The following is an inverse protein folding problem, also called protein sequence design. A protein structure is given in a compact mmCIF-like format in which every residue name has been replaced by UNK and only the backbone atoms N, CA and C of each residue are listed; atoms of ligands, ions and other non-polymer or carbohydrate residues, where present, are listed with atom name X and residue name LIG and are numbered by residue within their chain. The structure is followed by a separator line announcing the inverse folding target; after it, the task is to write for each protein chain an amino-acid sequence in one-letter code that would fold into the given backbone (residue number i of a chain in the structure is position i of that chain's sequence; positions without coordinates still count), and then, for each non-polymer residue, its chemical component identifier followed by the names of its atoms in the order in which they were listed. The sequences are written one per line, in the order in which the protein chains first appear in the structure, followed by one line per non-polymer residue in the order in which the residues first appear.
data_IF_409764882188
#
_entry.id   IF_409764882188
#
_cell.length_a   1.000
_cell.length_b   1.000
_cell.length_c   1.000
_cell.angle_alpha   90.00
_cell.angle_beta   90.00
_cell.angle_gamma   90.00
#
_symmetry.space_group_name_H-M   'P 1'
#
loop_
_entity.id
_entity.type
_entity.pdbx_description
1 polymer ?
#
# COMPACT_ATOMS: atom_id res chain seq x y z
N UNK A 1 -7.01 -0.49 18.94
CA UNK A 1 -6.40 -0.36 17.69
C UNK A 1 -6.53 0.77 16.67
N UNK A 2 -6.02 1.77 15.97
CA UNK A 2 -6.01 2.29 14.76
C UNK A 2 -6.47 1.25 13.46
N UNK A 3 -7.74 1.95 13.21
CA UNK A 3 -8.18 0.87 11.90
C UNK A 3 -7.91 2.18 10.99
N UNK A 4 -7.30 1.36 9.71
CA UNK A 4 -6.79 2.03 8.68
C UNK A 4 -7.72 1.54 7.36
N UNK A 5 -8.41 2.17 6.91
CA UNK A 5 -9.40 1.75 5.80
C UNK A 5 -8.86 2.41 4.06
N UNK A 6 -8.94 1.23 2.98
CA UNK A 6 -8.65 2.24 1.82
C UNK A 6 -9.93 1.71 1.09
N UNK A 7 -9.95 2.89 0.26
CA UNK A 7 -11.20 2.56 -1.14
C UNK A 7 -11.00 2.91 -1.86
N UNK A 8 -10.49 2.24 -2.59
CA UNK A 8 -9.68 2.32 -4.27
C UNK A 8 -10.95 2.03 -5.36
N UNK A 9 -10.03 3.26 -6.47
CA UNK A 9 -10.99 3.15 -7.93
C UNK A 9 -11.25 1.72 -8.44
N UNK A 10 -12.21 1.87 -9.07
CA UNK A 10 -12.40 0.38 -10.08
C UNK A 10 -11.33 0.16 -10.77
N UNK A 11 -10.39 -1.36 -10.24
CA UNK A 11 -9.49 -1.57 -10.93
C UNK A 11 -9.27 -2.47 -11.35
N UNK A 12 -8.49 -3.37 -11.60
CA UNK A 12 -8.66 -4.78 -12.14
C UNK A 12 -8.45 -5.71 -11.28
N UNK A 13 -7.15 -5.29 -10.24
CA UNK A 13 -6.83 -6.39 -8.70
C UNK A 13 -6.47 -5.23 -8.09
N UNK A 14 -6.70 -5.69 -7.07
CA UNK A 14 -6.62 -4.93 -5.34
C UNK A 14 -5.36 -4.07 -5.28
N UNK A 15 -3.95 -4.28 -5.91
CA UNK A 15 -3.31 -3.60 -5.93
C UNK A 15 -2.70 -2.78 -6.97
N UNK A 16 -3.19 -2.64 -8.33
CA UNK A 16 -3.52 -2.08 -9.39
C UNK A 16 -2.66 -2.13 -10.06
N UNK A 17 -1.64 -3.59 -9.96
CA UNK A 17 -0.32 -3.96 -10.84
C UNK A 17 -0.87 -4.55 -12.12
N UNK A 18 -2.35 -4.69 -12.17
CA UNK A 18 -2.11 -6.01 -13.08
C UNK A 18 -2.78 -5.15 -14.36
N UNK A 19 -1.51 -4.65 -15.23
CA UNK A 19 -1.29 -3.77 -16.82
C UNK A 19 -0.10 -3.91 -17.22
N UNK A 20 -0.05 -3.16 -18.72
CA UNK A 20 1.12 -2.81 -19.37
C UNK A 20 1.67 -1.07 -18.81
N UNK A 21 0.40 -0.21 -18.16
CA UNK A 21 0.66 0.72 -17.40
C UNK A 21 0.13 0.91 -16.14
N UNK A 22 0.81 0.59 -15.41
CA UNK A 22 1.00 0.51 -13.82
C UNK A 22 1.80 2.26 -13.38
N UNK A 23 0.56 2.80 -12.80
CA UNK A 23 0.56 3.74 -11.88
C UNK A 23 1.86 3.26 -10.39
N UNK A 24 3.56 4.05 -10.83
CA UNK A 24 3.97 3.62 -9.75
C UNK A 24 3.37 3.82 -7.93
N UNK A 25 2.86 4.77 -8.40
CA UNK A 25 2.52 5.09 -6.53
C UNK A 25 1.36 3.91 -6.13
N UNK A 26 0.48 2.63 -7.09
CA UNK A 26 0.08 1.47 -6.61
C UNK A 26 0.76 0.81 -6.07
N UNK A 27 1.87 0.29 -6.39
CA UNK A 27 2.86 -0.93 -5.54
C UNK A 27 3.65 0.17 -4.61
N UNK A 28 3.90 1.10 -4.39
CA UNK A 28 4.36 1.65 -3.33
C UNK A 28 3.65 1.54 -2.19
N UNK A 29 2.48 2.01 -2.58
CA UNK A 29 1.59 2.51 -1.79
C UNK A 29 0.77 1.16 -0.60
N UNK A 30 1.24 0.05 -1.69
CA UNK A 30 0.56 -1.35 -1.17
C UNK A 30 2.31 -1.89 -0.01
N UNK A 31 3.08 -1.66 -0.27
CA UNK A 31 4.54 -1.28 0.55
C UNK A 31 3.95 -0.91 1.61
N UNK A 32 3.34 0.42 1.51
CA UNK A 32 3.19 1.14 2.42
C UNK A 32 2.35 0.56 3.21
N UNK A 33 1.49 0.25 3.11
CA UNK A 33 0.32 -0.54 4.10
C UNK A 33 0.91 -1.72 4.44
N UNK A 34 1.54 -2.52 3.80
CA UNK A 34 2.19 -3.77 4.53
C UNK A 34 3.02 -3.14 5.82
N UNK A 35 3.92 -2.41 5.87
CA UNK A 35 4.46 -1.98 6.65
C UNK A 35 3.73 -1.38 7.61
N UNK A 36 3.18 -0.41 7.58
CA UNK A 36 1.83 -0.16 8.40
C UNK A 36 1.39 -1.60 9.34
N UNK A 37 0.76 -2.43 8.44
CA UNK A 37 0.32 -4.08 9.12
C UNK A 37 1.41 -4.63 9.97
N UNK A 38 3.17 -4.23 9.87
CA UNK A 38 3.69 -4.72 10.56
C UNK A 38 4.23 -3.99 11.78
N UNK A 39 3.64 -2.27 11.90
CA UNK A 39 3.83 -2.01 13.08
C UNK A 39 2.24 -2.52 13.95
N UNK A 40 1.74 -3.35 13.86
CA UNK A 40 0.08 -3.19 14.43
C UNK A 40 -0.92 -2.29 13.87
N UNK A 41 -0.76 -1.99 12.91
CA UNK A 41 -1.78 -1.11 12.36
C UNK A 41 -2.77 -1.88 11.93
N UNK A 42 -4.64 -1.86 12.14
CA UNK A 42 -5.19 -3.04 11.10
C UNK A 42 -5.29 -2.10 10.02
N UNK A 43 -5.27 -3.06 8.69
CA UNK A 43 -5.03 -2.73 7.14
C UNK A 43 -6.20 -3.01 6.46
N UNK A 44 -7.40 -2.67 6.33
CA UNK A 44 -8.24 -2.98 5.59
C UNK A 44 -8.04 -2.18 4.00
N UNK A 45 -8.37 -3.07 2.83
CA UNK A 45 -8.44 -2.37 1.42
C UNK A 45 -9.09 -2.67 0.56
N UNK A 46 -10.20 -2.19 0.04
CA UNK A 46 -11.68 -2.34 -0.67
C UNK A 46 -11.38 -2.06 -2.49
N UNK A 47 -11.51 -2.75 -3.21
CA UNK A 47 -11.79 -2.46 -4.53
C UNK A 47 -12.92 -1.98 -4.89
N UNK A 48 -13.37 -0.92 -5.67
CA UNK A 48 -15.16 -1.21 -5.99
C UNK A 48 -15.47 -2.08 -6.71
N UNK A 49 -14.94 -1.93 -8.26
CA UNK A 49 -14.61 -3.03 -8.97
C UNK A 49 -15.11 -4.74 -8.75
N UNK A 50 -14.38 -5.23 -7.49
CA UNK A 50 -14.66 -6.12 -6.89
C UNK A 50 -14.86 -6.42 -5.67
N UNK A 51 -15.39 -5.13 -4.81
CA UNK A 51 -16.18 -5.12 -3.33
C UNK A 51 -16.67 -3.69 -3.71
N UNK A 52 -18.09 -4.26 -4.01
CA UNK A 52 -18.73 -2.60 -4.30
C UNK A 52 -19.68 -2.50 -2.90
N UNK A 53 -20.15 -3.66 -2.29
CA UNK A 53 -20.52 -4.06 -1.26
C UNK A 53 -20.31 -3.16 0.14
N UNK A 54 -18.86 -3.17 0.47
CA UNK A 54 -18.23 -2.41 1.23
C UNK A 54 -18.34 -0.55 0.76
N UNK A 55 -18.76 -0.07 0.10
CA UNK A 55 -18.82 1.11 -0.43
C UNK A 55 -20.43 1.81 -0.03
N UNK A 56 -21.01 0.85 -0.08
CA UNK A 56 -22.42 0.89 0.56
C UNK A 56 -22.90 0.79 1.42
N UNK A 57 -22.20 0.15 2.68
CA UNK A 57 -22.39 -0.13 3.86
C UNK A 57 -21.41 1.19 4.79
N UNK A 58 -20.77 1.02 4.62
CA UNK A 58 -19.77 2.70 4.71
C UNK A 58 -20.51 4.15 4.77
N UNK A 59 -21.45 5.02 5.45
CA UNK A 59 -21.94 5.64 5.11
C UNK A 59 -21.61 7.22 4.40
N UNK A 60 -19.99 7.03 5.19
CA UNK A 60 -19.03 8.40 5.04
C UNK A 60 -19.05 8.11 3.37
N UNK A 61 -18.19 7.11 3.22
CA UNK A 61 -17.92 6.94 1.91
C UNK A 61 -18.99 6.88 0.91
N UNK A 62 -20.06 6.12 1.12
CA UNK A 62 -21.40 6.25 -0.20
C UNK A 62 -21.62 7.86 0.05
N UNK A 63 -21.52 8.89 0.87
CA UNK A 63 -21.85 9.93 0.34
C UNK A 63 -21.36 10.61 -0.45
N UNK A 64 -19.55 10.21 0.02
CA UNK A 64 -18.56 11.47 -1.13
C UNK A 64 -18.73 10.47 -2.35
N UNK A 65 -18.73 9.60 -2.67
CA UNK A 65 -19.07 8.69 -3.91
C UNK A 65 -20.85 9.35 -4.64
N UNK A 66 -21.76 9.74 -3.92
CA UNK A 66 -22.98 10.18 -4.56
C UNK A 66 -22.29 11.52 -4.79
N UNK A 67 -21.86 12.68 -3.78
CA UNK A 67 -21.06 13.67 -4.49
C UNK A 67 -20.21 14.11 -5.24
N UNK A 68 -19.55 13.07 -5.56
CA UNK A 68 -18.30 13.87 -5.95
C UNK A 68 -18.40 12.35 -7.51
N UNK A 69 -19.11 11.29 -6.98
CA UNK A 69 -18.63 10.07 -8.30
C UNK A 69 -17.05 9.44 -8.20
N UNK A 70 -16.46 8.22 -9.32
CA UNK A 70 -15.38 7.93 -8.54
C UNK A 70 -14.63 8.76 -8.81
N UNK A 71 -14.58 10.31 -8.71
CA UNK A 71 -13.48 11.52 -8.88
C UNK A 71 -12.91 11.38 -7.18
N UNK A 72 -13.71 11.50 -6.07
CA UNK A 72 -13.34 11.23 -4.81
C UNK A 72 -12.07 9.78 -4.35
N UNK A 73 -11.93 8.87 -5.53
CA UNK A 73 -11.33 7.72 -5.12
C UNK A 73 -9.89 7.73 -5.29
N UNK A 74 -9.03 7.38 -4.53
CA UNK A 74 -8.93 6.71 -3.76
C UNK A 74 -9.84 7.17 -2.45
N UNK A 75 -10.56 6.68 -1.69
CA UNK A 75 -10.54 7.51 0.03
C UNK A 75 -10.06 6.50 0.73
N UNK A 76 -9.47 7.82 1.85
CA UNK A 76 -8.61 6.90 2.97
C UNK A 76 -9.29 7.09 3.98
N UNK A 77 -9.68 6.26 5.12
CA UNK A 77 -10.45 6.47 6.68
C UNK A 77 -9.29 6.01 7.54
N UNK A 78 -9.57 6.81 9.01
CA UNK A 78 -9.11 6.56 10.02
C UNK A 78 -10.08 6.32 10.85
N UNK A 79 -10.29 5.31 11.68
CA UNK A 79 -11.28 5.23 12.41
C UNK A 79 -12.73 5.38 12.07
N UNK A 80 -12.88 4.91 10.55
CA UNK A 80 -14.01 5.46 10.44
C UNK A 80 -14.46 6.84 9.43
N UNK A 81 -13.23 7.94 9.65
CA UNK A 81 -13.00 8.93 9.09
C UNK A 81 -12.52 9.25 8.12
N UNK A 82 -12.95 9.97 7.14
CA UNK A 82 -12.00 10.01 5.88
C UNK A 82 -11.36 11.30 6.23
N UNK A 83 -9.86 11.05 5.69
CA UNK A 83 -9.04 11.80 5.80
C UNK A 83 -8.21 11.93 4.57
N UNK A 84 -8.24 11.20 3.64
CA UNK A 84 -7.84 11.84 2.02
C UNK A 84 -8.96 11.44 1.22
N UNK A 85 -8.91 11.96 0.04
CA UNK A 85 -9.61 11.83 -0.90
C UNK A 85 -8.93 12.12 -2.29
N UNK A 86 -9.04 11.43 -3.55
CA UNK A 86 -8.47 11.57 -4.96
C UNK A 86 -6.74 11.23 -4.87
N UNK A 87 -6.05 10.80 -3.49
CA UNK A 87 -4.96 10.95 -3.31
C UNK A 87 -4.39 9.87 -2.18
N UNK A 88 -3.03 8.77 -2.84
CA UNK A 88 -2.88 7.87 -2.34
C UNK A 88 -1.99 8.63 -1.07
N UNK A 89 -1.63 8.61 0.11
CA UNK A 89 -0.54 9.76 1.02
C UNK A 89 0.53 8.51 1.32
N UNK A 90 1.76 9.38 0.94
CA UNK A 90 3.17 8.92 1.27
C UNK A 90 3.04 8.40 2.55
N UNK A 91 4.17 7.63 2.70
CA UNK A 91 4.11 6.35 4.09
C UNK A 91 4.38 7.58 5.58
N UNK A 92 4.80 9.06 5.22
CA UNK A 92 4.93 10.00 6.70
C UNK A 92 3.65 10.29 6.57
N UNK A 93 2.86 10.78 5.85
CA UNK A 93 1.64 11.20 5.84
C UNK A 93 0.74 10.13 6.62
N UNK A 94 0.77 8.71 6.47
CA UNK A 94 -0.02 7.87 6.68
C UNK A 94 0.52 7.59 7.95
N UNK A 95 1.83 7.36 8.40
CA UNK A 95 2.56 7.21 9.79
C UNK A 95 2.10 8.61 11.09
N UNK A 96 1.71 9.72 10.39
CA UNK A 96 0.72 10.82 11.06
C UNK A 96 0.17 10.69 11.42
N UNK A 97 -0.87 10.02 10.71
CA UNK A 97 -2.11 10.07 10.64
C UNK A 97 -2.83 8.93 11.52
N UNK A 98 -1.89 7.66 11.73
CA UNK A 98 -2.64 6.71 12.47
C UNK A 98 -1.79 6.67 14.10
N UNK A 99 -0.83 7.57 13.97
CA UNK A 99 -0.11 8.05 15.33
C UNK A 99 1.14 7.65 15.39
N UNK A 100 2.04 7.05 14.40
CA UNK A 100 2.98 6.26 14.57
C UNK A 100 4.51 7.13 14.30
N UNK A 101 5.25 7.57 15.04
CA UNK A 101 6.69 7.93 14.76
C UNK A 101 7.15 7.33 13.55
N UNK A 102 7.45 8.25 12.48
CA UNK A 102 7.69 6.94 10.74
C UNK A 102 9.55 7.31 11.29
N UNK A 103 9.99 7.05 12.28
CA UNK A 103 11.22 6.72 12.77
C UNK A 103 11.42 5.34 12.29
N UNK A 104 11.89 5.06 10.99
CA UNK A 104 13.23 4.47 10.45
C UNK A 104 13.22 3.14 11.34
N UNK A 105 12.57 1.86 10.93
CA UNK A 105 13.09 0.83 11.53
C UNK A 105 13.37 -0.15 9.58
N UNK A 106 14.36 0.08 9.88
CA UNK A 106 15.35 -0.28 7.86
C UNK A 106 15.33 -1.87 8.15
N UNK A 107 14.52 -2.41 6.58
CA UNK A 107 14.95 -3.51 6.14
C UNK A 107 16.03 -3.06 5.49
N UNK A 108 17.79 -3.68 5.81
CA UNK A 108 18.28 -4.05 5.20
C UNK A 108 18.41 -4.43 3.93
N UNK A 109 18.60 -3.84 3.07
CA UNK A 109 19.91 -4.62 2.05
C UNK A 109 21.21 -3.66 1.59
N UNK A 110 21.88 -4.32 2.56
CA UNK A 110 23.14 -4.49 2.48
C UNK A 110 23.89 -4.70 1.59
N UNK A 111 23.61 -4.34 0.03
CA UNK A 111 24.38 -5.07 -1.10
C UNK A 111 26.22 -4.97 -0.49
N UNK A 112 26.35 -5.65 0.06
CA UNK A 112 27.84 -5.96 0.14
C UNK A 112 28.20 -6.97 -1.03
N UNK A 113 28.77 -6.08 -1.84
CA UNK A 113 29.90 -6.04 -3.33
C UNK A 113 31.05 -6.50 -2.45
N UNK A 114 31.25 -7.55 -2.53
CA UNK A 114 33.14 -7.75 -2.63
C UNK A 114 32.99 -9.45 -3.21
N UNK A 115 33.43 -9.37 -4.12
CA UNK A 115 34.57 -10.32 -4.64
C UNK A 115 34.32 -11.79 -4.15
N UNK A 116 34.16 -12.48 -5.26
CA UNK A 116 34.82 -14.31 -5.00
C UNK A 116 35.86 -14.01 -5.24
N UNK A 117 36.79 -14.62 -4.24
CA UNK A 117 38.20 -15.09 -4.87
C UNK A 117 38.50 -15.99 -5.51
N UNK A 118 39.02 -15.94 -7.33
CA UNK A 118 39.03 -17.28 -8.00
C UNK A 118 39.85 -18.40 -7.26
N UNK A 119 39.31 -19.22 -7.39
CA UNK A 119 40.22 -20.69 -6.98
C UNK A 119 40.77 -21.24 -8.28
N UNK A 120 42.26 -21.20 -8.57
CA UNK A 120 42.42 -21.96 -9.46
C UNK A 120 43.07 -23.51 -9.14
N UNK A 121 42.65 -24.56 -9.23
CA UNK A 121 43.70 -25.68 -9.66
C UNK A 121 43.00 -27.10 -10.11
N UNK A 122 43.20 -27.18 -11.30
CA UNK A 122 43.31 -28.90 -11.96
C UNK A 122 43.39 -29.63 -10.75
N UNK A 123 42.47 -30.97 -11.04
CA UNK A 123 42.97 -32.32 -11.29
C UNK A 123 42.46 -33.31 -11.79
N UNK A 124 42.97 -33.82 -12.93
CA UNK A 124 43.06 -34.91 -14.28
C UNK A 124 42.46 -36.19 -13.27
N UNK A 125 41.52 -36.72 -13.49
CA UNK A 125 41.38 -38.46 -13.18
C UNK A 125 40.08 -38.66 -13.59
N UNK A 126 39.44 -39.90 -14.66
CA UNK A 126 40.20 -40.97 -15.68
C UNK A 126 39.56 -40.80 -17.21
#
# INVERSE_FOLDING_TARGET
MVKLEVFDPPMCCSTGVCGTNIDPVLPRFAADLEWLRTQGINVERYNLAQQPGFFVENESVKAALHEHGNGCLPLILVDGQIISRAEYPDRVSLATLVGISASAESAGVTGAARTLPILPSATKCC
#
